data_IF_788696413798
#
_entry.id   IF_788696413798
#
_cell.length_a   1.000
_cell.length_b   1.000
_cell.length_c   1.000
_cell.angle_alpha   90.00
_cell.angle_beta   90.00
_cell.angle_gamma   90.00
#
_symmetry.space_group_name_H-M   'P 1'
#
loop_
_entity.id
_entity.type
_entity.pdbx_description
1 polymer ?
#
# COMPACT_ATOMS: atom_id res chain seq x y z
N UNK A 1 29.43 14.90 -3.92
CA UNK A 1 28.68 13.83 -2.95
C UNK A 1 27.64 15.00 -2.56
N UNK A 2 26.15 14.55 -3.09
CA UNK A 2 25.10 15.28 -2.35
C UNK A 2 25.03 14.84 -1.15
N UNK A 3 25.31 15.44 0.10
CA UNK A 3 25.13 15.05 1.55
C UNK A 3 23.61 15.21 1.99
N UNK A 4 22.78 15.60 1.43
CA UNK A 4 21.36 15.02 1.85
C UNK A 4 20.96 14.38 2.21
N UNK A 5 20.91 13.73 3.32
CA UNK A 5 19.89 12.57 4.25
C UNK A 5 18.33 12.21 3.15
N UNK A 6 18.22 11.09 2.97
CA UNK A 6 17.36 10.42 2.00
C UNK A 6 15.87 10.84 2.89
N UNK A 7 15.03 11.43 1.93
CA UNK A 7 13.70 11.53 2.44
C UNK A 7 12.89 10.69 3.34
N UNK A 8 12.52 10.40 4.46
CA UNK A 8 12.16 9.67 5.04
C UNK A 8 10.87 9.29 5.43
N UNK A 9 9.32 8.72 5.02
CA UNK A 9 8.56 8.66 5.67
C UNK A 9 7.69 7.77 5.86
N UNK A 10 6.96 7.86 6.51
CA UNK A 10 6.03 6.80 7.33
C UNK A 10 5.37 5.86 6.57
N UNK A 11 4.36 6.83 6.26
CA UNK A 11 3.22 6.01 5.64
C UNK A 11 2.87 6.52 3.88
N UNK A 12 3.00 5.42 3.24
CA UNK A 12 2.56 5.88 1.56
C UNK A 12 1.58 5.50 1.75
N UNK A 13 0.35 5.98 0.20
CA UNK A 13 -0.95 5.32 0.35
C UNK A 13 -1.01 4.89 -1.48
N UNK A 14 -1.04 4.44 -2.16
CA UNK A 14 -1.56 4.13 -3.52
C UNK A 14 -2.56 4.09 -3.75
N UNK A 15 -3.14 4.60 -4.12
CA UNK A 15 -4.59 4.66 -4.39
C UNK A 15 -5.22 5.22 -5.65
N UNK A 16 -6.12 5.41 -6.41
CA UNK A 16 -6.28 6.01 -7.75
C UNK A 16 -8.17 6.12 -8.11
N UNK A 17 -8.92 5.31 -7.21
CA UNK A 17 -9.97 4.87 -7.29
C UNK A 17 -11.09 6.32 -6.37
N UNK A 18 -11.59 6.71 -7.16
CA UNK A 18 -12.62 8.02 -6.54
C UNK A 18 -13.25 7.62 -5.58
N UNK A 19 -13.52 6.26 -5.40
CA UNK A 19 -14.51 6.07 -4.00
C UNK A 19 -13.36 5.47 -2.93
N UNK A 20 -12.45 5.87 -2.76
CA UNK A 20 -11.24 5.72 -1.84
C UNK A 20 -10.70 6.66 -1.17
N UNK A 21 -11.27 8.25 -2.49
CA UNK A 21 -11.11 9.36 -1.99
C UNK A 21 -11.11 9.61 -0.30
N UNK A 22 -12.27 9.65 0.13
CA UNK A 22 -12.39 9.63 1.63
C UNK A 22 -12.20 9.36 2.25
N UNK A 23 -11.32 7.67 2.22
CA UNK A 23 -10.93 6.80 3.28
C UNK A 23 -9.50 7.24 3.31
N UNK A 24 -8.92 7.26 2.13
CA UNK A 24 -7.10 7.92 1.67
C UNK A 24 -6.99 9.35 2.93
N UNK A 25 -7.94 9.84 1.90
CA UNK A 25 -7.40 11.49 2.83
C UNK A 25 -7.82 11.28 4.37
N UNK A 26 -8.84 10.90 4.91
CA UNK A 26 -8.86 10.33 6.39
C UNK A 26 -7.51 10.20 6.71
N UNK A 27 -7.44 8.60 5.98
CA UNK A 27 -6.43 7.82 6.98
C UNK A 27 -4.46 8.68 6.79
N UNK A 28 -4.54 9.82 5.66
CA UNK A 28 -3.24 10.55 5.57
C UNK A 28 -3.50 11.41 6.99
N UNK A 29 -4.70 12.28 6.87
CA UNK A 29 -4.85 13.10 7.73
C UNK A 29 -4.08 12.65 9.33
N UNK A 30 -5.40 11.88 9.69
CA UNK A 30 -5.02 10.89 10.90
C UNK A 30 -3.47 10.42 11.39
N UNK A 31 -2.75 10.20 10.02
CA UNK A 31 -1.33 10.06 10.36
C UNK A 31 -0.75 11.19 10.39
N UNK A 32 -0.57 12.22 9.90
CA UNK A 32 -0.10 13.70 9.75
C UNK A 32 -0.25 14.14 11.35
N UNK A 33 -1.73 13.83 11.67
CA UNK A 33 -1.72 14.62 13.14
C UNK A 33 -1.57 13.92 14.36
N UNK A 34 -0.44 12.66 14.06
CA UNK A 34 -0.24 11.79 15.20
C UNK A 34 1.69 12.13 14.68
N UNK A 35 1.70 12.68 13.81
CA UNK A 35 3.68 13.53 13.66
C UNK A 35 4.25 12.14 12.39
N UNK A 36 3.57 11.52 11.41
CA UNK A 36 3.64 10.67 10.91
C UNK A 36 3.88 11.78 9.46
N UNK A 37 5.05 11.26 8.78
CA UNK A 37 5.21 11.77 7.49
C UNK A 37 4.72 11.07 6.63
N UNK A 38 3.67 11.69 5.72
CA UNK A 38 2.74 10.75 4.85
C UNK A 38 2.57 11.10 3.15
N UNK A 39 2.59 9.98 2.70
CA UNK A 39 2.68 10.26 0.98
C UNK A 39 1.65 9.30 0.10
N UNK A 40 0.69 10.25 -0.02
CA UNK A 40 -0.34 10.38 -1.39
C UNK A 40 0.17 9.95 -2.33
N UNK A 41 0.08 8.51 -2.68
CA UNK A 41 0.46 8.13 -4.44
C UNK A 41 -0.51 7.62 -5.01
N UNK A 42 -0.51 8.61 -6.38
CA UNK A 42 -1.82 8.52 -7.47
C UNK A 42 -0.93 8.20 -8.66
N UNK A 43 -1.61 8.11 -9.97
CA UNK A 43 -1.01 8.11 -11.33
C UNK A 43 -0.14 9.70 -11.39
N UNK A 44 -0.48 10.71 -11.21
CA UNK A 44 0.10 12.09 -11.29
C UNK A 44 1.73 11.70 -10.80
N UNK A 45 1.71 11.25 -9.77
CA UNK A 45 2.94 11.03 -8.79
C UNK A 45 3.49 9.93 -8.81
N UNK A 46 3.30 8.74 -9.32
CA UNK A 46 3.79 7.46 -9.52
C UNK A 46 5.33 7.96 -10.33
N UNK A 47 5.54 8.09 -11.40
CA UNK A 47 6.58 8.03 -11.96
C UNK A 47 7.83 8.73 -11.28
N UNK A 48 7.44 9.73 -10.34
CA UNK A 48 8.68 10.37 -9.62
C UNK A 48 8.95 9.86 -8.42
N UNK A 49 7.96 9.02 -7.75
CA UNK A 49 8.10 8.57 -6.33
C UNK A 49 9.09 6.94 -6.99
N UNK A 50 8.79 6.35 -7.79
CA UNK A 50 9.28 5.28 -8.27
C UNK A 50 10.77 5.70 -8.52
N UNK A 51 10.93 7.19 -9.23
CA UNK A 51 12.17 7.37 -9.38
C UNK A 51 13.60 7.58 -7.93
N UNK A 52 13.26 8.35 -7.38
CA UNK A 52 12.79 8.71 -6.05
C UNK A 52 13.17 7.68 -5.24
N UNK A 53 12.50 6.54 -4.93
CA UNK A 53 12.71 5.26 -4.41
C UNK A 53 14.31 4.30 -4.92
N UNK A 54 13.87 4.57 -6.44
CA UNK A 54 15.13 3.82 -7.01
C UNK A 54 16.24 4.41 -6.86
N UNK A 55 16.50 5.52 -6.66
CA UNK A 55 18.04 6.49 -6.77
C UNK A 55 18.32 6.68 -5.13
N UNK A 56 17.40 6.32 -4.10
CA UNK A 56 17.82 6.20 -2.75
C UNK A 56 17.26 7.57 -2.27
N UNK A 57 16.72 8.46 -2.72
CA UNK A 57 16.34 10.09 -2.19
C UNK A 57 15.14 9.84 -1.56
N UNK A 58 14.28 8.36 -1.69
CA UNK A 58 13.31 8.50 -0.68
C UNK A 58 13.00 7.43 -0.09
N UNK A 59 12.72 6.83 1.44
CA UNK A 59 12.73 5.87 2.01
C UNK A 59 11.22 6.13 2.30
N UNK A 60 10.85 4.45 2.11
CA UNK A 60 9.12 4.71 2.73
C UNK A 60 9.61 3.39 4.01
N UNK A 61 8.63 3.77 5.11
CA UNK A 61 8.46 2.89 6.05
C UNK A 61 7.48 1.46 6.14
N UNK A 62 6.49 2.41 5.55
CA UNK A 62 5.28 1.11 5.04
C UNK A 62 4.50 1.37 3.82
N UNK A 63 3.69 1.36 3.16
CA UNK A 63 3.00 1.17 1.70
C UNK A 63 1.64 0.43 2.31
N UNK A 64 0.11 1.27 2.04
CA UNK A 64 -1.27 1.07 1.82
C UNK A 64 -1.23 0.67 0.29
N UNK A 65 -1.10 -0.53 -0.37
CA UNK A 65 -1.60 -0.44 -1.81
C UNK A 65 -2.62 -0.97 -1.82
N UNK A 66 -3.50 -0.22 -2.39
CA UNK A 66 -5.25 0.35 -2.53
C UNK A 66 -5.73 0.33 -4.39
N UNK A 67 -4.27 0.19 -5.07
CA UNK A 67 -4.39 0.45 -6.97
C UNK A 67 -3.72 -0.47 -7.48
N UNK A 68 -2.90 -1.38 -6.75
CA UNK A 68 -2.41 -2.45 -7.89
C UNK A 68 -3.47 -3.90 -8.18
N UNK A 69 -4.28 -3.48 -7.60
CA UNK A 69 -5.50 -4.83 -8.13
C UNK A 69 -6.18 -4.76 -9.11
N UNK A 70 -6.25 -2.87 -9.33
CA UNK A 70 -6.80 -2.62 -10.11
C UNK A 70 -6.02 -1.90 -11.58
N UNK A 71 -4.59 -1.83 -11.16
CA UNK A 71 -3.70 -0.64 -12.16
C UNK A 71 -2.53 -1.29 -11.75
N UNK A 72 -2.07 -2.26 -12.10
CA UNK A 72 -0.86 -3.45 -12.38
C UNK A 72 0.83 -2.29 -12.59
N UNK A 73 0.63 -1.25 -13.04
CA UNK A 73 1.91 -0.28 -12.54
C UNK A 73 2.08 0.39 -11.45
N UNK A 74 0.95 0.35 -10.24
CA UNK A 74 1.42 0.59 -9.02
C UNK A 74 2.15 -0.80 -8.22
N UNK A 75 1.91 -2.01 -8.45
CA UNK A 75 2.36 -3.02 -8.35
C UNK A 75 4.59 -2.97 -7.72
N UNK A 76 5.10 -2.36 -8.96
CA UNK A 76 6.21 -1.75 -8.83
C UNK A 76 6.53 -1.11 -7.20
N UNK A 77 5.74 -0.17 -7.16
CA UNK A 77 5.86 0.87 -5.77
C UNK A 77 6.44 -0.18 -4.70
N UNK A 78 4.89 -1.14 -4.36
CA UNK A 78 4.79 -2.11 -3.43
C UNK A 78 6.42 -2.52 -3.46
N UNK A 79 6.74 -3.51 -4.29
CA UNK A 79 8.13 -4.66 -4.50
C UNK A 79 8.99 -4.02 -4.22
N UNK A 80 8.88 -2.49 -4.71
CA UNK A 80 10.40 -1.94 -4.86
C UNK A 80 10.74 -1.39 -3.11
N UNK A 81 9.09 -0.72 -2.55
CA UNK A 81 9.20 -0.41 -1.07
C UNK A 81 9.64 -1.48 -0.61
N UNK A 82 9.08 -2.94 -0.44
CA UNK A 82 9.67 -4.15 0.30
C UNK A 82 10.93 -4.38 0.28
N UNK A 83 11.71 -4.30 -1.03
CA UNK A 83 12.87 -4.76 -1.36
C UNK A 83 13.58 -3.50 -0.23
N UNK A 84 13.18 -2.71 -0.24
CA UNK A 84 14.34 -1.85 0.64
C UNK A 84 13.55 -1.62 2.09
N UNK A 85 12.68 -2.75 2.64
CA UNK A 85 12.64 -2.83 3.91
C UNK A 85 11.02 -1.98 4.15
N UNK A 86 10.40 -1.91 3.41
CA UNK A 86 9.17 -0.88 4.05
C UNK A 86 8.67 -1.67 4.50
N UNK A 87 7.18 -1.71 5.52
CA UNK A 87 5.96 -2.52 5.38
C UNK A 87 4.93 -2.53 4.96
N UNK A 88 4.42 -3.45 3.76
CA UNK A 88 3.20 -3.22 3.16
C UNK A 88 2.20 -3.81 4.28
N UNK A 89 0.82 -3.53 4.21
CA UNK A 89 -0.10 -2.91 4.35
C UNK A 89 -1.17 -4.15 3.26
N UNK A 90 -1.91 -4.80 3.62
CA UNK A 90 -1.31 -6.03 3.73
C UNK A 90 -0.33 -6.69 3.41
N UNK A 91 0.15 -7.71 4.45
CA UNK A 91 1.72 -8.48 3.53
C UNK A 91 0.86 -9.24 2.52
N UNK A 92 1.89 -9.28 1.39
CA UNK A 92 1.84 -9.34 -0.25
C UNK A 92 0.76 -11.02 0.07
N UNK A 93 1.30 -12.08 0.88
CA UNK A 93 1.22 -13.31 0.94
C UNK A 93 -0.52 -13.41 1.89
N UNK A 94 -0.54 -12.15 2.72
CA UNK A 94 -2.03 -12.56 3.33
C UNK A 94 -3.15 -11.92 2.50
N UNK A 95 -2.61 -10.85 1.23
CA UNK A 95 -3.76 -10.46 0.14
C UNK A 95 -4.29 -11.57 -0.93
N UNK A 96 -3.52 -11.96 -1.61
CA UNK A 96 -3.40 -13.38 -1.87
C UNK A 96 -4.09 -14.12 -1.40
N UNK A 97 -4.09 -14.78 -0.18
CA UNK A 97 -5.29 -15.46 0.36
C UNK A 97 -6.35 -15.16 0.45
N UNK A 98 -6.59 -13.57 0.96
CA UNK A 98 -7.90 -12.88 1.14
C UNK A 98 -8.70 -12.79 -0.28
N UNK A 99 -8.14 -12.96 -1.68
CA UNK A 99 -8.65 -12.79 -2.51
C UNK A 99 -9.17 -13.64 -3.17
N UNK A 100 -8.48 -15.30 -3.01
CA UNK A 100 -9.17 -16.52 -3.12
C UNK A 100 -10.59 -16.65 -2.11
N UNK A 101 -11.79 -16.51 -3.05
CA UNK A 101 -13.22 -16.40 -2.50
C UNK A 101 -13.31 -17.85 -2.09
N UNK A 102 -12.98 -18.95 -3.07
CA UNK A 102 -13.35 -20.08 -2.37
C UNK A 102 -12.54 -20.96 -1.22
N UNK A 103 -11.56 -19.96 -1.35
CA UNK A 103 -10.81 -20.94 -0.35
C UNK A 103 -11.19 -20.19 1.43
N UNK A 104 -11.43 -18.78 0.84
CA UNK A 104 -12.17 -17.95 1.94
C UNK A 104 -13.46 -18.94 2.45
N UNK A 105 -14.23 -19.17 1.66
CA UNK A 105 -15.74 -19.73 1.90
C UNK A 105 -15.38 -21.10 3.08
N UNK A 106 -14.83 -21.78 2.14
CA UNK A 106 -13.83 -23.03 2.91
C UNK A 106 -13.41 -22.65 4.35
N UNK A 107 -12.57 -21.63 4.53
CA UNK A 107 -11.72 -21.95 5.74
C UNK A 107 -12.76 -20.86 6.88
N UNK A 108 -14.44 -20.51 6.44
CA UNK A 108 -14.98 -19.58 6.89
C UNK A 108 -15.56 -21.05 7.84
N UNK A 109 -15.92 -21.92 6.81
CA UNK A 109 -17.11 -23.19 6.75
C UNK A 109 -16.55 -24.34 7.60
N UNK A 110 -14.90 -24.07 7.33
CA UNK A 110 -14.63 -25.21 8.45
C UNK A 110 -14.46 -24.82 10.06
N UNK A 111 -14.38 -23.43 10.44
CA UNK A 111 -14.42 -22.63 11.32
C UNK A 111 -15.67 -22.25 12.20
N UNK A 112 -16.69 -23.02 11.45
CA UNK A 112 -18.00 -22.50 11.74
C UNK A 112 -18.91 -21.45 11.98
N UNK A 113 -17.83 -20.48 10.68
CA UNK A 113 -18.43 -19.05 10.28
C UNK A 113 -19.70 -19.69 9.39
N UNK A 114 -20.73 -18.72 9.55
CA UNK A 114 -22.01 -18.74 8.84
C UNK A 114 -21.53 -18.31 7.41
N UNK A 115 -21.70 -19.27 6.08
CA UNK A 115 -21.49 -18.56 4.50
C UNK A 115 -22.59 -19.02 4.12
N UNK A 116 -22.91 -18.00 3.09
CA UNK A 116 -23.72 -18.22 1.78
C UNK A 116 -23.60 -19.54 1.17
N UNK A 117 -25.41 -20.21 0.87
CA UNK A 117 -24.93 -21.47 0.04
C UNK A 117 -23.75 -21.03 -1.12
N UNK A 118 -23.29 -21.83 -1.93
CA UNK A 118 -22.70 -21.32 -2.66
C UNK A 118 -22.32 -22.69 -4.11
#
# INVERSE_FOLDING_TARGET
MNTDLPKVLDLAVAWEWPLDQGFVERLLVRAAEKGCGVLPVTQANLPVVLRDLLAGELHLRSVLDRASDERPEFGRLSDLALERGARLVNAPHLQDRSCDKARSHLTCALHGVPVPYT
#
